data_IF_219912672704
#
_entry.id   IF_219912672704
#
_cell.length_a   1.000
_cell.length_b   1.000
_cell.length_c   1.000
_cell.angle_alpha   90.00
_cell.angle_beta   90.00
_cell.angle_gamma   90.00
#
_symmetry.space_group_name_H-M   'P 1'
#
loop_
_entity.id
_entity.type
_entity.pdbx_description
1 polymer ?
#
# COMPACT_ATOMS: atom_id res chain seq x y z
N UNK A 1 -7.66 24.76 -9.97
CA UNK A 1 -7.38 23.80 -9.64
C UNK A 1 -5.92 23.48 -8.61
N UNK A 2 -6.10 23.11 -7.17
CA UNK A 2 -5.09 22.74 -6.59
C UNK A 2 -4.02 21.54 -7.61
N UNK A 3 -2.41 22.53 -6.94
CA UNK A 3 -1.80 21.71 -7.73
C UNK A 3 -1.56 20.08 -6.69
N UNK A 4 -1.22 19.53 -7.36
CA UNK A 4 -0.71 18.07 -6.82
C UNK A 4 0.66 18.04 -6.45
N UNK A 5 0.92 17.70 -5.00
CA UNK A 5 1.89 18.34 -4.42
C UNK A 5 2.72 16.95 -3.28
N UNK A 6 1.46 16.21 -3.27
CA UNK A 6 2.03 15.22 -2.12
C UNK A 6 0.72 13.75 -2.97
N UNK A 7 1.77 12.83 -3.96
CA UNK A 7 1.14 12.00 -3.90
C UNK A 7 1.44 10.54 -3.29
N UNK A 8 0.32 10.01 -2.68
CA UNK A 8 0.59 8.74 -1.87
C UNK A 8 0.46 7.41 -2.74
N UNK A 9 1.35 6.45 -2.61
CA UNK A 9 1.27 5.12 -3.20
C UNK A 9 0.91 4.64 -2.31
N UNK A 10 0.09 3.35 -2.34
CA UNK A 10 -0.63 2.14 -1.25
C UNK A 10 0.08 0.81 -1.68
N UNK A 11 0.84 0.48 -1.10
CA UNK A 11 1.95 -0.49 -1.87
C UNK A 11 1.13 -2.25 -0.84
N UNK A 12 1.17 -3.03 -1.15
CA UNK A 12 1.27 -4.36 -0.59
C UNK A 12 1.90 -5.66 -0.49
N UNK A 13 3.06 -4.68 -1.33
CA UNK A 13 4.65 -5.42 -2.21
C UNK A 13 4.27 -6.45 -3.26
N UNK A 14 3.21 -6.62 -3.57
CA UNK A 14 2.85 -7.71 -4.57
C UNK A 14 3.54 -7.00 -5.69
N UNK A 15 4.02 -8.31 -7.03
CA UNK A 15 3.81 -7.92 -8.20
C UNK A 15 2.81 -6.68 -9.21
N UNK A 16 1.87 -6.54 -8.71
CA UNK A 16 0.59 -6.57 -9.46
C UNK A 16 0.82 -5.00 -8.60
N UNK A 17 1.74 -4.52 -7.58
CA UNK A 17 1.50 -3.02 -7.09
C UNK A 17 2.86 -2.20 -7.62
N UNK A 18 3.82 -2.97 -8.19
CA UNK A 18 4.80 -1.92 -9.54
C UNK A 18 4.79 -1.27 -9.87
N UNK A 19 3.63 -1.41 -10.96
CA UNK A 19 2.99 -0.31 -12.16
C UNK A 19 2.63 0.63 -11.39
N UNK A 20 1.59 0.68 -10.53
CA UNK A 20 1.51 1.81 -9.54
C UNK A 20 2.66 2.64 -8.68
N UNK A 21 3.67 2.08 -8.48
CA UNK A 21 4.56 2.39 -7.79
C UNK A 21 5.36 3.48 -9.08
N UNK A 22 5.62 2.46 -10.22
CA UNK A 22 6.06 3.18 -11.03
C UNK A 22 5.47 4.72 -11.47
N UNK A 23 4.12 4.72 -12.02
CA UNK A 23 3.41 5.57 -12.49
C UNK A 23 3.59 6.68 -11.00
N UNK A 24 3.47 6.45 -9.47
CA UNK A 24 3.35 7.33 -8.71
C UNK A 24 4.81 7.99 -8.67
N UNK A 25 6.03 7.34 -8.85
CA UNK A 25 7.21 8.15 -9.09
C UNK A 25 7.59 9.19 -10.45
N UNK A 26 6.29 8.68 -11.62
CA UNK A 26 6.70 9.59 -12.60
C UNK A 26 5.85 10.87 -12.32
N UNK A 27 4.98 10.38 -12.10
CA UNK A 27 4.21 11.82 -11.34
C UNK A 27 4.77 12.61 -10.33
N UNK A 28 5.28 12.04 -9.18
CA UNK A 28 5.84 12.74 -8.43
C UNK A 28 7.32 13.74 -8.97
N UNK A 29 7.99 13.07 -9.60
CA UNK A 29 8.99 13.70 -10.58
C UNK A 29 8.45 14.81 -11.35
N UNK A 30 7.70 14.42 -12.69
CA UNK A 30 6.86 15.29 -12.91
C UNK A 30 6.20 16.52 -12.70
N UNK A 31 5.82 16.61 -11.26
CA UNK A 31 5.03 17.58 -10.63
C UNK A 31 5.74 17.94 -9.39
N UNK A 32 6.97 17.92 -9.75
CA UNK A 32 7.67 18.02 -8.85
C UNK A 32 7.77 18.10 -7.31
N UNK A 33 6.93 16.96 -6.98
CA UNK A 33 5.86 16.80 -5.74
C UNK A 33 6.50 15.82 -4.86
N UNK A 34 6.39 15.06 -3.88
CA UNK A 34 6.44 14.11 -3.18
C UNK A 34 5.77 12.64 -3.04
N UNK A 35 6.46 11.58 -2.83
CA UNK A 35 5.80 10.52 -2.98
C UNK A 35 5.81 9.51 -1.62
N UNK A 36 4.44 9.82 -1.24
CA UNK A 36 4.27 9.30 0.45
C UNK A 36 3.92 7.58 -0.19
N UNK A 37 4.97 7.02 0.50
CA UNK A 37 5.06 5.21 0.46
C UNK A 37 4.38 4.75 1.47
N UNK A 38 3.05 4.16 1.27
CA UNK A 38 2.77 3.85 2.46
C UNK A 38 1.97 2.47 2.36
N UNK A 39 2.44 1.84 3.68
CA UNK A 39 2.21 0.15 3.72
C UNK A 39 1.06 0.32 5.00
N UNK A 40 0.04 -0.71 5.00
CA UNK A 40 -0.87 -1.11 5.90
C UNK A 40 -0.86 -2.79 6.76
N UNK A 41 -0.17 -2.57 7.38
CA UNK A 41 0.12 -4.49 8.46
C UNK A 41 -1.01 -4.37 8.66
N UNK A 42 -1.73 -5.41 8.27
CA UNK A 42 -3.01 -6.04 9.47
C UNK A 42 -2.80 -6.96 10.14
N UNK A 43 -3.39 -6.96 11.27
CA UNK A 43 -2.93 -7.70 12.67
C UNK A 43 -2.64 -9.24 12.49
N UNK A 44 -2.06 -10.10 12.80
CA UNK A 44 -1.29 -11.32 12.66
C UNK A 44 -2.95 -12.63 13.32
N UNK A 45 -3.68 -12.65 12.22
CA UNK A 45 -4.90 -13.68 12.90
C UNK A 45 -4.36 -15.33 12.29
N UNK A 46 -4.42 -15.84 13.55
CA UNK A 46 -3.93 -17.13 13.42
C UNK A 46 -5.39 -17.62 13.52
N UNK A 47 -5.47 -18.44 12.53
CA UNK A 47 -6.81 -19.48 12.44
C UNK A 47 -6.97 -20.65 13.34
N UNK A 48 -7.79 -20.31 13.84
CA UNK A 48 -7.93 -21.20 15.06
C UNK A 48 -9.17 -22.61 14.26
N UNK A 49 -8.38 -23.37 13.79
CA UNK A 49 -8.85 -24.67 13.23
C UNK A 49 -9.55 -25.49 14.56
N UNK A 50 -10.51 -25.74 14.22
CA UNK A 50 -12.04 -26.27 15.53
C UNK A 50 -10.60 -27.42 15.99
N UNK A 51 -10.17 -26.59 17.23
CA UNK A 51 -9.46 -27.77 18.15
C UNK A 51 -8.59 -26.72 18.62
N UNK A 52 -8.41 -26.36 19.61
CA UNK A 52 -8.30 -25.21 20.88
C UNK A 52 -6.47 -25.33 20.59
N UNK A 53 -6.01 -24.40 19.41
CA UNK A 53 -4.70 -24.03 19.40
C UNK A 53 -4.14 -22.40 20.20
N UNK A 54 -4.34 -23.35 21.15
CA UNK A 54 -4.04 -22.44 22.23
C UNK A 54 -1.92 -21.32 21.83
N UNK A 55 -1.94 -20.39 21.19
CA UNK A 55 -0.66 -19.78 21.08
C UNK A 55 -0.29 -19.20 22.31
N UNK A 56 0.58 -19.65 22.93
CA UNK A 56 1.19 -18.88 23.87
C UNK A 56 1.59 -17.10 23.61
N UNK A 57 1.03 -16.39 24.72
CA UNK A 57 1.04 -15.12 24.02
C UNK A 57 2.63 -14.23 23.57
N UNK A 58 3.81 -15.70 24.17
CA UNK A 58 4.91 -14.71 23.98
C UNK A 58 5.39 -15.59 22.66
N UNK A 59 4.53 -16.50 21.94
CA UNK A 59 4.60 -16.59 20.41
C UNK A 59 4.15 -15.74 19.18
N UNK A 60 2.64 -15.29 20.16
CA UNK A 60 1.75 -14.25 19.29
C UNK A 60 2.47 -13.06 19.44
N UNK A 61 3.36 -12.27 20.45
CA UNK A 61 4.03 -11.14 20.23
C UNK A 61 5.53 -11.48 19.22
N UNK A 62 6.01 -12.66 19.17
CA UNK A 62 6.92 -12.69 18.51
C UNK A 62 6.93 -12.82 17.11
N UNK A 63 5.63 -13.29 16.71
CA UNK A 63 4.84 -13.21 15.11
C UNK A 63 4.47 -11.99 14.48
N UNK A 64 4.33 -11.18 15.80
CA UNK A 64 3.79 -9.69 15.25
C UNK A 64 5.27 -8.92 15.05
N UNK A 65 6.15 -9.11 16.01
CA UNK A 65 7.15 -8.65 16.31
C UNK A 65 8.20 -8.76 14.41
N UNK A 66 8.07 -10.18 14.10
CA UNK A 66 8.66 -10.11 12.95
C UNK A 66 7.71 -10.09 11.64
N UNK A 67 6.56 -9.72 11.87
CA UNK A 67 6.13 -9.33 10.63
C UNK A 67 5.86 -8.11 10.79
N UNK A 68 6.24 -7.36 11.61
CA UNK A 68 6.57 -5.55 11.41
C UNK A 68 7.69 -5.45 10.95
N UNK A 69 8.86 -6.24 11.49
CA UNK A 69 10.31 -6.06 10.90
C UNK A 69 10.16 -6.61 9.47
N UNK A 70 9.55 -7.50 8.56
CA UNK A 70 9.64 -7.79 7.72
C UNK A 70 8.86 -6.66 6.92
N UNK A 71 8.06 -6.38 7.55
CA UNK A 71 6.78 -4.99 6.48
C UNK A 71 8.02 -3.57 6.00
N UNK A 72 8.37 -3.39 7.67
CA UNK A 72 9.17 -2.61 7.45
C UNK A 72 10.82 -2.81 6.12
N UNK A 73 11.08 -3.75 6.61
CA UNK A 73 12.16 -3.72 5.47
C UNK A 73 11.82 -4.10 3.80
N UNK A 74 10.65 -4.49 3.58
CA UNK A 74 9.88 -4.10 2.08
C UNK A 74 9.42 -2.84 2.02
N UNK A 75 8.95 -2.18 2.77
CA UNK A 75 8.95 -0.53 2.68
C UNK A 75 10.03 0.16 2.55
N UNK A 76 11.09 -0.15 3.18
CA UNK A 76 12.50 0.45 3.38
C UNK A 76 13.53 -0.04 1.43
N UNK A 77 12.84 -1.28 1.08
CA UNK A 77 12.89 -1.13 -0.56
C UNK A 77 12.51 -0.53 -1.41
N UNK A 78 11.35 -0.58 -1.27
CA UNK A 78 10.34 0.10 -2.15
C UNK A 78 10.67 1.70 -1.87
N UNK A 79 10.65 2.52 -0.75
CA UNK A 79 11.47 3.96 -1.17
C UNK A 79 12.28 4.17 -1.06
N UNK A 80 13.47 2.99 -1.02
CA UNK A 80 14.46 3.31 -1.52
C UNK A 80 14.74 2.96 -3.20
N UNK A 81 14.12 2.40 -3.72
CA UNK A 81 14.49 2.22 -5.23
C UNK A 81 13.46 4.00 -6.02
N UNK A 82 12.55 4.35 -4.68
CA UNK A 82 11.86 5.46 -5.70
C UNK A 82 13.08 6.53 -5.35
N UNK A 83 13.24 6.56 -4.73
CA UNK A 83 14.65 7.91 -4.30
C UNK A 83 15.51 7.89 -5.23
N UNK A 84 16.23 6.48 -5.71
CA UNK A 84 17.07 5.75 -6.50
C UNK A 84 16.54 6.41 -8.29
N UNK A 85 15.73 6.12 -8.24
CA UNK A 85 14.87 6.52 -9.63
C UNK A 85 14.09 8.25 -9.20
N UNK A 86 15.39 9.74 -8.51
CA UNK A 86 14.69 10.22 -8.41
C UNK A 86 14.06 11.21 -7.77
N UNK A 87 12.77 10.40 -7.43
CA UNK A 87 11.35 10.95 -6.59
C UNK A 87 11.81 11.78 -4.95
N UNK A 88 11.32 12.61 -4.27
CA UNK A 88 11.42 13.08 -3.07
C UNK A 88 10.05 11.88 -2.22
N UNK A 89 10.83 11.17 -1.27
CA UNK A 89 10.29 9.93 -0.68
C UNK A 89 9.88 10.24 0.81
N UNK A 90 8.58 9.85 1.08
CA UNK A 90 8.59 9.71 2.83
C UNK A 90 8.08 8.18 2.72
N UNK A 91 8.02 7.58 3.66
CA UNK A 91 7.69 6.24 3.90
C UNK A 91 6.67 6.31 5.63
N UNK A 92 5.59 5.37 5.40
CA UNK A 92 4.76 5.22 6.71
C UNK A 92 4.47 3.84 6.48
N UNK A 93 4.85 3.24 7.41
CA UNK A 93 3.78 1.16 8.12
C UNK A 93 2.67 1.92 9.00
N UNK A 94 1.62 1.34 8.68
CA UNK A 94 0.40 1.69 9.64
C UNK A 94 0.06 0.38 9.75
N UNK A 95 -0.47 0.21 10.62
CA UNK A 95 -1.11 -0.77 11.55
C UNK A 95 -2.51 -0.63 12.09
N UNK A 96 -3.33 -1.67 11.63
CA UNK A 96 -4.35 -2.06 11.82
C UNK A 96 -5.51 -2.36 10.32
N UNK A 97 -6.89 -2.54 10.38
CA UNK A 97 -7.78 -3.02 9.61
C UNK A 97 -8.87 -1.46 9.80
N UNK A 98 -9.73 -1.94 8.92
CA UNK A 98 -9.58 -2.78 7.42
C UNK A 98 -8.70 -1.59 6.58
N UNK A 99 -7.88 -2.02 5.65
CA UNK A 99 -6.85 -1.81 5.02
C UNK A 99 -7.26 -0.71 4.52
N UNK A 100 -8.27 -0.68 3.84
CA UNK A 100 -8.71 0.35 3.05
C UNK A 100 -8.92 2.05 3.83
N UNK A 101 -9.49 1.68 5.13
CA UNK A 101 -10.05 3.00 5.91
C UNK A 101 -8.51 3.10 6.40
N UNK A 102 -7.69 2.60 6.43
CA UNK A 102 -6.26 2.88 7.11
C UNK A 102 -5.71 4.01 6.17
N UNK A 103 -5.73 3.54 4.96
CA UNK A 103 -5.65 4.08 3.68
C UNK A 103 -5.86 5.42 2.79
N UNK A 104 -7.42 5.38 3.75
CA UNK A 104 -8.23 6.61 3.47
C UNK A 104 -7.66 7.72 4.58
N UNK A 105 -7.56 7.29 5.46
CA UNK A 105 -6.94 8.19 6.97
C UNK A 105 -5.89 8.26 6.91
N UNK A 106 -4.79 7.57 6.42
CA UNK A 106 -3.36 8.39 6.12
C UNK A 106 -3.76 8.70 5.13
N UNK A 107 -4.14 9.49 3.69
CA UNK A 107 -4.37 9.98 3.27
C UNK A 107 -4.97 11.53 3.37
N UNK A 108 -5.77 11.17 4.42
CA UNK A 108 -5.78 12.37 5.23
C UNK A 108 -5.03 13.32 6.29
N UNK A 109 -4.53 12.83 6.81
CA UNK A 109 -3.54 13.00 7.93
C UNK A 109 -1.85 13.15 7.02
N UNK A 110 -1.63 13.09 5.90
CA UNK A 110 -0.69 13.30 5.12
C UNK A 110 -0.80 14.27 4.18
N UNK A 111 -2.22 14.74 4.38
CA UNK A 111 -2.49 15.73 3.31
C UNK A 111 -1.98 15.58 1.96
N UNK A 112 -2.16 14.16 1.60
CA UNK A 112 -2.09 13.52 -0.06
C UNK A 112 -3.33 14.32 -1.05
N UNK A 113 -2.58 14.76 -1.77
CA UNK A 113 -3.45 15.32 -3.06
C UNK A 113 -3.98 14.54 -4.15
N UNK A 114 -3.56 13.44 -4.20
CA UNK A 114 -3.65 12.16 -5.02
C UNK A 114 -3.30 10.70 -4.32
N UNK A 115 -4.00 9.51 -4.67
CA UNK A 115 -3.92 8.51 -4.05
C UNK A 115 -4.00 7.76 -5.05
N UNK A 116 -2.28 7.16 -5.27
CA UNK A 116 -2.07 6.03 -6.63
C UNK A 116 -1.90 4.68 -5.95
N UNK A 117 -2.85 3.54 -6.58
CA UNK A 117 -2.55 2.03 -6.33
C UNK A 117 -2.98 1.45 -7.36
N UNK A 118 -3.04 -0.48 -7.01
CA UNK A 118 -3.13 -1.12 -7.87
C UNK A 118 -4.89 -1.88 -8.31
N UNK A 119 -4.91 -1.89 -9.10
CA UNK A 119 -6.37 -2.20 -9.33
C UNK A 119 -6.54 -3.71 -8.44
N UNK A 120 -5.16 -4.78 -8.39
CA UNK A 120 -5.00 -5.68 -7.88
C UNK A 120 -4.74 -5.93 -6.61
N UNK A 121 -4.25 -6.80 -5.36
CA UNK A 121 -3.58 -7.01 -4.83
C UNK A 121 -2.99 -8.18 -4.72
N UNK A 122 -2.48 -9.06 -3.57
CA UNK A 122 -1.94 -10.48 -3.35
C UNK A 122 -3.18 -11.63 -4.32
N UNK A 123 -4.10 -11.46 -4.32
CA UNK A 123 -4.71 -11.89 -4.84
C UNK A 123 -4.97 -12.43 -6.24
N UNK A 124 -4.21 -11.71 -7.13
CA UNK A 124 -3.94 -11.70 -8.96
C UNK A 124 -5.36 -12.52 -9.83
N UNK A 125 -6.45 -12.19 -9.25
CA UNK A 125 -7.67 -12.27 -10.06
C UNK A 125 -7.04 -11.71 -11.40
N UNK A 126 -7.28 -12.38 -12.51
CA UNK A 126 -7.04 -11.93 -14.17
C UNK A 126 -8.03 -11.12 -14.51
N UNK A 127 -9.62 -11.49 -13.64
CA UNK A 127 -10.77 -10.60 -14.22
C UNK A 127 -10.83 -9.39 -14.09
N UNK A 128 -11.57 -8.80 -15.14
CA UNK A 128 -11.64 -7.08 -15.24
C UNK A 128 -12.20 -6.48 -13.89
N UNK A 129 -12.18 -7.20 -12.33
CA UNK A 129 -12.80 -6.60 -11.30
C UNK A 129 -11.80 -5.48 -10.61
N UNK A 130 -12.50 -4.71 -10.10
CA UNK A 130 -11.24 -3.98 -8.94
C UNK A 130 -11.22 -4.64 -8.08
N UNK A 131 -10.08 -4.61 -7.40
CA UNK A 131 -9.94 -5.37 -6.18
C UNK A 131 -10.37 -4.91 -5.25
N UNK A 132 -11.24 -5.60 -3.67
CA UNK A 132 -11.99 -4.81 -2.76
C UNK A 132 -11.64 -3.54 -1.77
N UNK A 133 -9.72 -3.64 -2.05
CA UNK A 133 -9.50 -2.64 -1.35
C UNK A 133 -9.29 -1.11 -2.44
N UNK A 134 -9.30 -1.43 -3.47
CA UNK A 134 -8.93 -0.37 -4.11
C UNK A 134 -10.52 -0.41 -4.46
N UNK A 135 -11.69 -0.98 -4.48
CA UNK A 135 -12.89 -0.21 -4.81
C UNK A 135 -13.31 0.33 -3.44
N UNK A 136 -12.93 -0.08 -2.60
CA UNK A 136 -13.27 1.31 -1.19
C UNK A 136 -12.68 2.60 -1.16
N UNK A 137 -11.38 2.35 -1.36
CA UNK A 137 -10.07 3.41 -1.26
C UNK A 137 -11.30 4.56 -2.69
N UNK A 138 -11.37 3.84 -3.82
CA UNK A 138 -12.35 5.07 -4.94
C UNK A 138 -13.48 5.39 -4.58
N UNK A 139 -14.12 4.56 -3.75
CA UNK A 139 -15.25 5.10 -2.88
C UNK A 139 -15.40 6.44 -1.72
N UNK A 140 -14.32 5.98 -0.74
CA UNK A 140 -14.16 6.85 -0.24
C UNK A 140 -13.22 8.04 0.76
N UNK A 141 -12.08 7.59 -0.91
CA UNK A 141 -11.24 8.91 -0.45
C UNK A 141 -12.05 10.24 -0.87
N UNK A 142 -11.08 11.18 0.29
CA UNK A 142 -11.61 12.69 0.13
C UNK A 142 -10.68 13.18 -0.68
N UNK A 143 -9.79 12.60 -1.83
CA UNK A 143 -8.93 12.90 -2.75
C UNK A 143 -8.93 12.21 -4.33
N UNK A 144 -8.73 12.79 -5.34
CA UNK A 144 -8.75 11.75 -6.32
C UNK A 144 -7.57 10.11 -6.16
N UNK A 145 -7.93 9.26 -6.89
CA UNK A 145 -7.93 8.43 -6.46
C UNK A 145 -7.25 7.88 -8.53
N UNK A 146 -5.82 7.80 -8.18
CA UNK A 146 -5.57 7.05 -9.70
C UNK A 146 -5.46 5.20 -9.68
N UNK A 147 -6.16 4.70 -10.30
CA UNK A 147 -5.93 3.20 -10.71
C UNK A 147 -5.18 2.51 -11.69
N UNK A 148 -4.31 1.51 -11.49
CA UNK A 148 -3.06 1.19 -12.12
C UNK A 148 -3.30 0.03 -12.42
N UNK A 149 -3.86 -0.85 -13.40
CA UNK A 149 -3.61 -2.39 -13.81
C UNK A 149 -2.32 -2.78 -14.34
N UNK A 150 -2.04 -3.51 -13.34
CA UNK A 150 -0.82 -4.62 -13.73
C UNK A 150 -1.28 -5.34 -15.04
N UNK A 151 -0.48 -4.97 -16.77
CA UNK A 151 -0.39 -5.58 -17.76
C UNK A 151 0.10 -6.92 -17.47
N UNK A 152 -0.75 -7.75 -18.55
CA UNK A 152 -0.32 -9.42 -18.22
C UNK A 152 1.22 -9.45 -19.08
N UNK A 153 1.95 -9.73 -18.42
CA UNK A 153 3.31 -9.84 -19.02
C UNK A 153 3.00 -10.49 -20.47
N UNK A 154 3.74 -9.62 -21.75
CA UNK A 154 4.01 -10.73 -22.62
C UNK A 154 4.84 -11.31 -22.06
N UNK A 155 4.69 -12.55 -22.63
CA UNK A 155 5.57 -14.22 -22.89
C UNK A 155 6.90 -13.87 -23.47
#
# INVERSE_FOLDING_TARGET
MAAIRRILHATDYSPASRPALRTAIDLARALRGELLVVHVLSPVVVPVLAGEVYLPPATYDELERSARAAAQRHLDRVAQRAKQAGARVSKRLIEGSPVADRIVRAARALRADLIVMGTHGRTGVTRVVLGSVAARVVATASCPVLTVRARPGRA
#
